data_IF_266900293970
#
_entry.id   IF_266900293970
#
_cell.length_a   1.000
_cell.length_b   1.000
_cell.length_c   1.000
_cell.angle_alpha   90.00
_cell.angle_beta   90.00
_cell.angle_gamma   90.00
#
_symmetry.space_group_name_H-M   'P 1'
#
loop_
_entity.id
_entity.type
_entity.pdbx_description
1 polymer ?
#
# COMPACT_ATOMS: atom_id res chain seq x y z
N UNK A 1 6.78 4.23 29.73
CA UNK A 1 5.82 4.68 28.18
C UNK A 1 6.61 2.95 27.46
N UNK A 2 5.92 2.36 27.63
CA UNK A 2 6.08 0.88 26.76
C UNK A 2 6.49 1.01 25.07
N UNK A 3 7.33 1.03 24.14
CA UNK A 3 7.28 0.67 22.97
C UNK A 3 7.56 -0.72 23.09
N UNK A 4 6.13 -1.49 23.16
CA UNK A 4 6.02 -2.81 22.05
C UNK A 4 6.26 -2.85 21.04
N UNK A 5 7.39 -3.89 21.05
CA UNK A 5 7.86 -4.39 19.72
C UNK A 5 6.87 -5.25 18.78
N UNK A 6 5.84 -4.77 18.30
CA UNK A 6 5.46 -6.25 17.82
C UNK A 6 5.93 -6.66 16.43
N UNK A 7 6.89 -7.94 16.79
CA UNK A 7 6.96 -8.71 15.59
C UNK A 7 6.25 -8.74 14.69
N UNK A 8 6.59 -8.69 13.38
CA UNK A 8 5.88 -8.88 12.62
C UNK A 8 5.02 -10.13 12.22
N UNK A 9 3.88 -10.09 12.01
CA UNK A 9 2.96 -11.21 11.98
C UNK A 9 3.76 -12.42 11.06
N UNK A 10 3.43 -13.91 11.45
CA UNK A 10 3.52 -15.09 10.21
C UNK A 10 2.62 -14.29 9.02
N UNK A 11 1.40 -13.79 8.60
CA UNK A 11 1.05 -13.18 7.52
C UNK A 11 1.46 -11.98 6.59
N UNK A 12 2.16 -11.32 7.82
CA UNK A 12 2.65 -10.45 7.05
C UNK A 12 3.97 -10.41 6.27
N UNK A 13 4.71 -11.44 6.96
CA UNK A 13 6.41 -11.79 6.20
C UNK A 13 6.10 -12.44 5.06
N UNK A 14 4.75 -13.46 5.42
CA UNK A 14 4.54 -14.25 3.85
C UNK A 14 4.06 -13.14 2.85
N UNK A 15 3.30 -12.27 3.09
CA UNK A 15 2.81 -11.25 2.46
C UNK A 15 4.18 -10.54 1.80
N UNK A 16 4.50 -10.03 2.64
CA UNK A 16 5.83 -8.90 1.61
C UNK A 16 6.83 -9.95 1.35
N UNK A 17 7.27 -11.47 1.38
CA UNK A 17 8.07 -12.15 0.41
C UNK A 17 7.25 -12.40 -0.51
N UNK A 18 5.75 -12.52 -0.71
CA UNK A 18 5.26 -12.75 -1.91
C UNK A 18 5.12 -11.88 -2.50
N UNK A 19 5.07 -10.23 -2.48
CA UNK A 19 5.22 -9.15 -3.11
C UNK A 19 6.39 -9.23 -3.50
N UNK A 20 7.29 -8.89 -2.61
CA UNK A 20 8.45 -8.81 -3.25
C UNK A 20 9.16 -9.93 -4.58
N UNK A 21 9.01 -10.94 -4.38
CA UNK A 21 9.05 -11.95 -5.29
C UNK A 21 8.18 -11.81 -6.57
N UNK A 22 6.84 -11.29 -6.77
CA UNK A 22 6.29 -11.13 -7.54
C UNK A 22 6.74 -9.67 -8.47
N UNK A 23 7.15 -8.48 -8.02
CA UNK A 23 7.53 -7.76 -8.23
C UNK A 23 8.97 -7.66 -8.92
N UNK A 24 10.20 -8.42 -8.40
CA UNK A 24 11.24 -9.05 -9.17
C UNK A 24 11.19 -9.97 -10.48
N UNK A 25 10.10 -11.09 -9.95
CA UNK A 25 9.93 -11.85 -11.37
C UNK A 25 9.44 -11.15 -12.96
N UNK A 26 8.30 -10.14 -12.32
CA UNK A 26 7.71 -9.49 -13.48
C UNK A 26 8.40 -7.92 -14.17
N UNK A 27 9.29 -7.93 -12.72
CA UNK A 27 9.59 -6.29 -13.76
C UNK A 27 8.76 -5.49 -13.35
N UNK A 28 8.01 -5.67 -12.61
CA UNK A 28 6.73 -4.94 -11.81
C UNK A 28 6.96 -3.15 -11.94
N UNK A 29 8.16 -2.68 -11.22
CA UNK A 29 8.52 -1.08 -11.03
C UNK A 29 10.13 -1.19 -11.29
N UNK A 30 9.95 0.11 -12.17
CA UNK A 30 11.64 0.41 -11.96
C UNK A 30 11.57 1.58 -11.18
N UNK A 31 12.65 2.59 -11.36
CA UNK A 31 13.62 3.68 -10.62
C UNK A 31 12.79 5.01 -11.32
N UNK A 32 12.34 5.52 -10.47
CA UNK A 32 11.06 6.92 -11.33
C UNK A 32 9.92 6.24 -11.31
N UNK A 33 9.35 5.24 -11.21
CA UNK A 33 7.90 4.93 -11.70
C UNK A 33 6.91 6.24 -10.70
N UNK A 34 6.11 6.26 -11.27
CA UNK A 34 4.60 6.89 -10.53
C UNK A 34 3.68 6.38 -10.27
N UNK A 35 3.43 5.50 -9.43
CA UNK A 35 2.03 4.35 -9.67
C UNK A 35 0.94 4.58 -8.83
N UNK A 36 -0.41 4.44 -9.59
CA UNK A 36 -1.63 4.64 -9.28
C UNK A 36 -1.89 3.36 -8.71
N UNK A 37 -2.34 3.28 -7.41
CA UNK A 37 -2.73 2.10 -6.61
C UNK A 37 -4.45 2.43 -6.56
N UNK A 38 -5.10 1.50 -6.90
CA UNK A 38 -6.62 1.74 -6.54
C UNK A 38 -6.94 1.34 -5.43
N UNK A 39 -7.62 2.24 -4.56
CA UNK A 39 -7.94 1.78 -3.31
C UNK A 39 -9.51 1.69 -3.18
N UNK A 40 -10.26 0.89 -2.99
CA UNK A 40 -11.66 0.25 -2.99
C UNK A 40 -12.45 0.63 -1.67
N UNK A 41 -11.63 0.47 -0.92
CA UNK A 41 -12.13 0.50 0.88
C UNK A 41 -11.74 -0.95 1.25
N UNK A 42 -11.12 -1.74 0.52
CA UNK A 42 -11.37 -3.66 1.17
C UNK A 42 -10.06 -3.53 1.22
N UNK A 43 -9.40 -4.55 2.05
CA UNK A 43 -8.11 -4.87 2.91
C UNK A 43 -7.71 -5.21 1.74
N UNK A 44 -7.81 -5.56 0.61
CA UNK A 44 -6.55 -5.95 0.29
C UNK A 44 -5.96 -4.82 -0.71
N UNK A 45 -7.00 -3.88 -1.10
CA UNK A 45 -6.31 -2.35 -1.97
C UNK A 45 -5.46 -1.67 -0.97
N UNK A 46 -6.14 -1.58 0.48
CA UNK A 46 -5.25 -0.98 1.29
C UNK A 46 -3.76 -1.60 2.18
N UNK A 47 -4.23 -3.40 2.22
CA UNK A 47 -2.96 -4.01 2.08
C UNK A 47 -2.04 -4.01 0.94
N UNK A 48 -2.07 -3.92 -0.22
CA UNK A 48 -1.15 -3.84 -1.27
C UNK A 48 -0.70 -2.28 -1.21
N UNK A 49 -1.15 -1.08 -0.99
CA UNK A 49 -1.05 0.16 -0.29
C UNK A 49 0.37 0.04 0.65
N UNK A 50 0.01 -0.34 1.38
CA UNK A 50 0.12 -0.70 3.00
C UNK A 50 2.18 -1.67 2.31
N UNK A 51 2.17 -2.29 1.48
CA UNK A 51 2.86 -3.19 1.64
C UNK A 51 3.78 -2.40 1.03
N UNK A 52 3.52 -2.00 -0.41
CA UNK A 52 4.34 -1.10 -1.28
C UNK A 52 5.02 0.02 -0.95
N UNK A 53 4.32 1.14 0.23
CA UNK A 53 4.51 2.11 1.22
C UNK A 53 5.65 1.33 1.92
N UNK A 54 5.41 0.74 2.87
CA UNK A 54 6.69 -0.03 3.72
C UNK A 54 7.84 -0.40 3.42
N UNK A 55 7.59 -0.88 1.73
CA UNK A 55 8.86 -1.44 1.00
C UNK A 55 9.88 -0.23 0.70
N UNK A 56 9.62 0.85 0.62
CA UNK A 56 10.15 2.00 0.24
C UNK A 56 11.42 2.39 1.03
N UNK A 57 10.98 2.19 1.95
CA UNK A 57 12.54 2.19 3.00
C UNK A 57 13.41 1.70 3.41
N UNK A 58 13.25 0.54 2.09
CA UNK A 58 14.84 -0.89 2.47
C UNK A 58 15.05 -1.43 0.76
N UNK A 59 14.26 -1.23 -0.48
CA UNK A 59 14.35 -1.38 -1.68
C UNK A 59 15.24 -0.31 -2.25
N UNK A 60 15.89 -0.69 -3.10
CA UNK A 60 16.97 0.02 -3.91
C UNK A 60 16.61 0.75 -4.81
N UNK A 61 14.92 0.56 -5.44
CA UNK A 61 13.92 1.70 -6.06
C UNK A 61 13.38 2.55 -5.59
N UNK A 62 13.11 3.42 -5.97
CA UNK A 62 12.94 4.77 -5.65
C UNK A 62 11.23 4.87 -6.39
N UNK A 63 10.24 5.17 -6.12
CA UNK A 63 9.28 5.30 -6.94
C UNK A 63 7.95 6.39 -5.60
N UNK A 64 6.56 6.44 -6.49
CA UNK A 64 6.38 7.34 -5.64
C UNK A 64 5.12 6.94 -5.95
N UNK A 65 3.92 6.88 -4.77
CA UNK A 65 2.62 6.37 -4.56
C UNK A 65 1.43 7.35 -4.60
N UNK A 66 0.60 6.79 -5.55
CA UNK A 66 -0.54 7.59 -5.70
C UNK A 66 -1.66 7.17 -4.96
N UNK A 67 -2.28 7.44 -4.39
CA UNK A 67 -3.68 6.42 -3.96
C UNK A 67 -5.15 7.36 -4.78
N UNK A 68 -5.83 6.35 -6.14
CA UNK A 68 -6.84 6.51 -6.71
C UNK A 68 -7.83 6.21 -6.20
N UNK A 69 -9.17 6.87 -6.31
CA UNK A 69 -10.45 6.22 -5.69
C UNK A 69 -11.61 6.70 -6.68
N UNK A 70 -12.54 5.93 -7.36
CA UNK A 70 -13.06 6.40 -8.51
C UNK A 70 -14.20 6.13 -7.45
N UNK A 71 -14.63 7.64 -7.22
CA UNK A 71 -16.72 6.97 -7.06
C UNK A 71 -17.74 6.96 -7.70
N UNK A 72 -18.18 5.61 -7.34
CA UNK A 72 -19.61 5.53 -8.07
C UNK A 72 -20.66 6.35 -7.89
N UNK A 73 -20.88 7.17 -7.36
CA UNK A 73 -21.86 8.00 -6.63
C UNK A 73 -23.12 7.32 -5.82
N UNK A 74 -22.79 6.27 -5.26
CA UNK A 74 -23.75 5.81 -4.11
C UNK A 74 -23.76 6.78 -2.75
N UNK A 75 -24.53 6.96 -2.25
CA UNK A 75 -25.09 7.95 -1.05
C UNK A 75 -24.03 7.51 0.11
N UNK A 76 -23.96 6.26 0.34
CA UNK A 76 -23.03 5.79 1.22
C UNK A 76 -21.14 5.20 0.65
N UNK A 77 -20.93 5.87 -0.13
CA UNK A 77 -19.53 5.86 -0.67
C UNK A 77 -18.73 5.76 0.67
N UNK A 78 -17.45 5.10 0.06
CA UNK A 78 -16.19 5.62 1.08
C UNK A 78 -15.01 6.62 0.79
N UNK A 79 -15.59 7.20 0.37
CA UNK A 79 -14.85 8.47 -0.79
C UNK A 79 -13.83 9.51 0.31
N UNK A 80 -14.83 9.94 1.58
CA UNK A 80 -14.24 10.67 2.27
C UNK A 80 -13.46 9.83 3.48
N UNK A 81 -14.14 8.73 3.89
CA UNK A 81 -13.06 8.03 5.12
C UNK A 81 -11.89 7.74 4.60
N UNK A 82 -12.23 7.42 2.85
CA UNK A 82 -10.35 6.89 2.38
C UNK A 82 -9.61 8.07 2.14
N UNK A 83 -10.20 9.48 1.60
CA UNK A 83 -9.58 10.27 1.71
C UNK A 83 -9.00 10.86 3.03
N UNK A 84 -9.72 10.87 3.75
CA UNK A 84 -8.68 11.11 5.40
C UNK A 84 -7.69 9.88 5.97
N UNK A 85 -7.98 8.78 5.55
CA UNK A 85 -6.84 7.66 5.86
C UNK A 85 -5.73 8.05 4.90
N UNK A 86 -5.88 8.09 3.69
CA UNK A 86 -4.81 9.05 3.43
C UNK A 86 -3.93 10.17 3.43
N UNK A 87 -4.91 11.34 3.72
CA UNK A 87 -3.87 12.41 4.84
C UNK A 87 -3.17 12.13 5.54
N UNK A 88 -3.58 11.32 6.81
CA UNK A 88 -2.82 10.67 7.46
C UNK A 88 -1.78 10.27 7.14
N UNK A 89 -1.67 9.27 5.93
CA UNK A 89 -0.25 8.57 6.37
C UNK A 89 0.32 9.24 5.20
N UNK A 90 0.17 10.31 4.72
CA UNK A 90 1.10 11.33 4.15
C UNK A 90 0.97 10.72 2.16
#
# INVERSE_FOLDING_TARGET
MSKSSHTASRSHRSLNRSVGKALHRYSMIADGDRIGVGLSGGRDSLTLMQMLDERRAWVPVRYELIALYIDPGFEDGFGTDLKDYCREKG
#
